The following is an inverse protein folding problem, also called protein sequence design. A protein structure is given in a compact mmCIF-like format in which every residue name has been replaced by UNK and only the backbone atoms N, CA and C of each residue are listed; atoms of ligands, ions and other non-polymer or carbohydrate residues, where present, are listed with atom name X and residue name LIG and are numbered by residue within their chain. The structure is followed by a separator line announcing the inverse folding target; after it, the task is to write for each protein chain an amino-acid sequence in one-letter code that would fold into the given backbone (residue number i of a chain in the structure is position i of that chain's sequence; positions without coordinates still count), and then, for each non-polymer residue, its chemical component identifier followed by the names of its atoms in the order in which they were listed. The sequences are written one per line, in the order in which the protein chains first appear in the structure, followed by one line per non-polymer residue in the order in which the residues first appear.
data_IF_821805295184
#
_entry.id   IF_821805295184
#
_cell.length_a   1.000
_cell.length_b   1.000
_cell.length_c   1.000
_cell.angle_alpha   90.00
_cell.angle_beta   90.00
_cell.angle_gamma   90.00
#
_symmetry.space_group_name_H-M   'P 1'
#
loop_
_entity.id
_entity.type
_entity.pdbx_description
1 polymer ?
#
# COMPACT_ATOMS: atom_id res chain seq x y z
N UNK A 1 13.34 29.60 10.54
CA UNK A 1 12.61 27.90 11.03
C UNK A 1 11.49 27.84 10.09
N UNK A 2 11.82 27.20 8.53
CA UNK A 2 10.41 26.87 7.48
C UNK A 2 8.89 26.97 8.81
N UNK A 3 7.72 27.17 8.67
CA UNK A 3 6.99 26.50 9.53
C UNK A 3 6.33 25.39 8.42
N UNK A 4 7.13 24.27 8.27
CA UNK A 4 6.24 23.47 7.37
C UNK A 4 5.09 22.58 8.51
N UNK A 5 4.15 23.33 7.38
CA UNK A 5 2.47 22.39 7.73
C UNK A 5 2.54 21.11 8.03
N UNK A 6 3.60 20.46 7.24
CA UNK A 6 3.61 18.78 7.00
C UNK A 6 3.55 18.16 8.14
N UNK A 7 2.79 17.33 8.56
CA UNK A 7 2.94 16.59 9.91
C UNK A 7 3.15 15.27 9.75
N UNK A 8 3.03 14.12 8.91
CA UNK A 8 3.75 13.05 8.70
C UNK A 8 3.38 12.72 6.60
N UNK A 9 4.06 11.67 6.81
CA UNK A 9 4.49 11.12 5.44
C UNK A 9 4.24 9.93 5.46
N UNK A 10 3.10 9.75 5.06
CA UNK A 10 2.35 7.94 5.03
C UNK A 10 2.65 7.64 3.74
N UNK A 11 2.98 6.38 3.63
CA UNK A 11 3.40 5.42 2.28
C UNK A 11 2.32 4.31 2.47
N UNK A 12 1.22 4.05 1.20
CA UNK A 12 1.47 2.37 1.09
C UNK A 12 2.78 1.48 0.36
N UNK A 13 2.82 0.39 0.47
CA UNK A 13 4.11 -0.44 0.33
C UNK A 13 4.27 -1.03 -0.73
N UNK A 14 3.54 -2.03 -1.13
CA UNK A 14 3.17 -2.95 -2.57
C UNK A 14 3.13 -2.02 -3.64
N UNK A 15 4.18 -1.20 -4.79
CA UNK A 15 3.50 -0.90 -5.39
C UNK A 15 4.21 0.65 -5.74
N UNK A 16 4.59 1.28 -4.37
CA UNK A 16 4.79 2.70 -3.86
C UNK A 16 5.87 2.26 -3.13
N UNK A 17 6.37 1.84 -2.12
CA UNK A 17 7.85 1.50 -1.68
C UNK A 17 8.73 0.53 -2.33
N UNK A 18 8.05 -0.73 -2.93
CA UNK A 18 8.78 -1.79 -3.44
C UNK A 18 7.47 -2.72 -4.66
N UNK A 19 8.63 -3.00 -5.27
CA UNK A 19 7.86 -4.37 -6.12
C UNK A 19 7.81 -5.31 -5.76
N UNK A 20 6.53 -6.10 -5.17
CA UNK A 20 6.40 -7.02 -4.72
C UNK A 20 5.35 -7.78 -5.37
N UNK A 21 5.37 -7.55 -6.95
CA UNK A 21 4.57 -8.57 -8.09
C UNK A 21 5.29 -9.67 -8.17
N UNK A 22 6.24 -9.92 -8.08
CA UNK A 22 7.03 -11.12 -8.98
C UNK A 22 6.03 -12.27 -6.86
N UNK A 23 6.90 -11.48 -5.84
CA UNK A 23 6.87 -11.87 -4.94
C UNK A 23 5.28 -13.04 -4.62
N UNK A 24 4.40 -12.12 -4.82
CA UNK A 24 2.86 -12.03 -4.93
C UNK A 24 2.40 -13.14 -5.35
N UNK A 25 2.65 -13.24 -6.70
CA UNK A 25 2.25 -14.01 -7.59
C UNK A 25 2.50 -15.22 -7.48
N UNK A 26 4.22 -15.64 -6.95
CA UNK A 26 4.88 -16.83 -6.32
C UNK A 26 3.55 -17.31 -5.10
N UNK A 27 3.71 -16.67 -4.07
CA UNK A 27 2.97 -16.73 -3.15
C UNK A 27 1.39 -17.40 -3.35
N UNK A 28 0.97 -16.60 -4.69
CA UNK A 28 -0.73 -16.47 -4.43
C UNK A 28 -1.16 -18.25 -4.91
N UNK A 29 -0.02 -18.29 -6.32
CA UNK A 29 0.44 -19.60 -6.95
C UNK A 29 0.41 -20.92 -5.68
N UNK A 30 1.10 -20.82 -4.70
CA UNK A 30 1.99 -22.32 -3.71
C UNK A 30 0.64 -21.97 -3.11
N UNK A 31 -0.05 -20.89 -2.29
CA UNK A 31 -1.37 -20.90 -1.55
C UNK A 31 -2.60 -21.63 -2.58
N UNK A 32 -2.94 -21.49 -3.44
CA UNK A 32 -3.69 -21.85 -4.47
C UNK A 32 -3.93 -23.23 -4.74
N UNK A 33 -2.21 -23.51 -5.23
CA UNK A 33 -1.96 -25.03 -5.41
C UNK A 33 -1.86 -25.63 -3.89
N UNK A 34 -2.49 -25.33 -2.83
CA UNK A 34 -2.14 -26.02 -1.73
C UNK A 34 -3.67 -26.05 -1.43
N UNK A 35 -4.64 -25.53 -1.69
CA UNK A 35 -5.64 -25.54 -1.28
C UNK A 35 -6.93 -25.75 -1.98
N UNK A 36 -6.27 -25.73 -3.66
CA UNK A 36 -7.53 -26.42 -4.65
C UNK A 36 -6.73 -28.01 -5.54
N UNK A 37 -5.28 -28.41 -4.78
CA UNK A 37 -4.36 -29.11 -5.74
C UNK A 37 -4.79 -29.42 -6.99
N UNK A 38 -4.44 -28.41 -7.50
CA UNK A 38 -4.50 -28.15 -9.31
C UNK A 38 -3.48 -27.15 -9.37
N UNK A 39 -3.34 -27.39 -11.08
CA UNK A 39 -1.75 -26.25 -11.13
C UNK A 39 -2.42 -24.73 -11.08
N UNK A 40 -1.61 -23.64 -10.69
CA UNK A 40 -2.01 -22.75 -10.32
C UNK A 40 -2.00 -21.75 -11.76
N UNK A 41 -1.07 -22.02 -12.84
CA UNK A 41 -1.50 -22.04 -13.92
C UNK A 41 -2.62 -22.03 -14.88
N UNK A 42 -3.67 -22.89 -14.40
CA UNK A 42 -4.46 -23.06 -15.31
C UNK A 42 -5.57 -22.18 -14.92
N UNK A 43 -5.47 -20.86 -13.92
CA UNK A 43 -6.13 -19.68 -13.66
C UNK A 43 -4.99 -19.17 -14.65
N UNK A 44 -6.04 -18.34 -15.93
CA UNK A 44 -5.37 -16.87 -16.76
C UNK A 44 -4.48 -15.70 -15.83
N UNK A 45 -4.99 -15.05 -14.13
CA UNK A 45 -4.64 -14.47 -13.78
C UNK A 45 -3.13 -14.77 -13.12
N UNK A 46 -3.03 -15.55 -12.97
CA UNK A 46 -1.68 -16.46 -12.43
C UNK A 46 -0.46 -17.23 -13.52
N UNK A 47 -0.64 -17.16 -14.84
CA UNK A 47 0.14 -17.49 -15.88
C UNK A 47 1.61 -16.80 -16.08
N UNK A 48 1.13 -15.37 -15.64
CA UNK A 48 2.07 -14.17 -16.00
C UNK A 48 2.24 -13.08 -15.00
N UNK A 49 3.68 -12.70 -15.01
CA UNK A 49 3.47 -11.61 -14.17
C UNK A 49 2.70 -10.46 -14.65
N UNK A 50 2.11 -10.29 -15.82
CA UNK A 50 1.50 -9.19 -16.23
C UNK A 50 -0.11 -9.20 -16.12
N UNK A 51 -0.31 -10.67 -16.34
CA UNK A 51 -1.87 -11.37 -15.97
C UNK A 51 -2.27 -10.76 -14.62
N UNK A 52 -1.08 -11.47 -14.03
CA UNK A 52 -1.57 -10.88 -12.23
C UNK A 52 -1.48 -9.63 -12.23
N UNK A 53 -0.92 -8.70 -12.77
CA UNK A 53 -0.52 -7.03 -12.77
C UNK A 53 -1.71 -6.68 -13.22
N UNK A 54 -2.37 -6.64 -14.41
CA UNK A 54 -3.76 -7.01 -14.52
C UNK A 54 -4.97 -7.06 -13.91
N UNK A 55 -4.82 -8.39 -12.89
CA UNK A 55 -6.30 -8.80 -12.52
C UNK A 55 -5.97 -7.95 -11.07
N UNK A 56 -4.79 -7.69 -10.42
CA UNK A 56 -4.69 -6.82 -9.37
C UNK A 56 -5.08 -5.26 -9.14
N UNK A 57 -4.75 -5.00 -10.62
CA UNK A 57 -5.22 -3.70 -10.67
C UNK A 57 -7.09 -3.53 -11.11
N UNK A 58 -7.59 -3.93 -11.65
CA UNK A 58 -8.87 -4.55 -11.38
C UNK A 58 -9.76 -5.11 -10.17
N UNK A 59 -9.59 -5.38 -9.64
CA UNK A 59 -9.56 -5.60 -8.02
C UNK A 59 -9.42 -4.75 -7.13
N UNK A 60 -10.90 -4.62 -6.39
CA UNK A 60 -10.80 -3.35 -5.08
C UNK A 60 -9.59 -3.82 -4.21
N UNK A 61 -9.09 -5.33 -4.07
CA UNK A 61 -8.78 -5.64 -2.54
C UNK A 61 -8.32 -7.66 -3.25
N UNK A 62 -7.49 -8.00 -2.66
CA UNK A 62 -7.11 -9.48 -2.45
C UNK A 62 -8.36 -10.31 -2.51
N UNK A 63 -9.34 -9.69 -1.61
CA UNK A 63 -10.78 -11.43 -1.54
C UNK A 63 -10.80 -10.94 -3.20
N UNK A 64 -11.62 -9.66 -3.72
CA UNK A 64 -11.89 -9.83 -5.06
C UNK A 64 -11.51 -10.43 -6.16
N UNK A 65 -9.85 -10.15 -5.93
CA UNK A 65 -9.15 -11.04 -6.53
C UNK A 65 -8.99 -12.24 -6.91
N UNK A 66 -9.20 -12.68 -5.72
CA UNK A 66 -9.56 -14.15 -5.69
C UNK A 66 -10.66 -14.76 -5.89
N UNK A 67 -11.80 -13.94 -6.05
CA UNK A 67 -13.20 -14.24 -6.12
C UNK A 67 -13.57 -14.20 -7.31
N UNK A 68 -13.11 -13.07 -8.06
CA UNK A 68 -13.61 -12.69 -9.40
C UNK A 68 -12.42 -13.31 -10.79
N UNK A 69 -11.40 -13.40 -10.31
CA UNK A 69 -10.34 -13.62 -10.62
C UNK A 69 -9.66 -15.56 -10.97
N UNK A 70 -9.86 -15.31 -9.98
CA UNK A 70 -9.43 -17.07 -9.57
C UNK A 70 -10.65 -18.03 -9.29
N UNK A 71 -12.42 -17.54 -8.83
CA UNK A 71 -13.31 -17.97 -8.91
C UNK A 71 -13.43 -18.95 -7.70
N UNK A 72 -12.66 -18.39 -6.65
CA UNK A 72 -12.65 -18.83 -5.34
C UNK A 72 -14.24 -19.16 -4.44
N UNK A 73 -14.35 -20.23 -3.51
CA UNK A 73 -15.16 -19.78 -2.43
C UNK A 73 -14.77 -19.16 -1.27
N UNK A 74 -16.22 -18.77 -1.20
CA UNK A 74 -15.79 -18.13 0.59
C UNK A 74 -14.95 -18.48 1.36
N UNK A 75 -14.80 -20.14 1.62
CA UNK A 75 -14.15 -20.45 2.42
C UNK A 75 -12.78 -20.99 2.12
N UNK A 76 -12.10 -21.46 0.77
CA UNK A 76 -11.10 -20.93 0.24
C UNK A 76 -10.11 -19.25 0.41
N UNK A 77 -11.10 -18.41 0.29
CA UNK A 77 -10.84 -17.49 0.28
C UNK A 77 -10.21 -17.12 1.68
N UNK A 78 -10.77 -17.31 3.02
CA UNK A 78 -10.69 -17.15 3.96
C UNK A 78 -9.37 -18.62 4.38
N UNK A 79 -9.47 -19.40 3.60
CA UNK A 79 -7.87 -20.21 3.87
C UNK A 79 -6.70 -19.82 3.26
N UNK A 80 -6.55 -19.38 2.24
CA UNK A 80 -5.90 -18.34 1.65
C UNK A 80 -5.31 -17.14 2.26
N UNK A 81 -6.48 -16.42 2.93
CA UNK A 81 -6.02 -15.72 3.71
C UNK A 81 -4.87 -15.35 5.11
N UNK A 82 -5.43 -16.58 5.56
CA UNK A 82 -4.92 -17.36 7.03
C UNK A 82 -3.34 -17.82 6.51
N UNK A 83 -3.26 -18.33 5.06
CA UNK A 83 -2.06 -19.13 4.26
C UNK A 83 -1.07 -18.16 4.25
N UNK A 84 -1.19 -16.48 3.95
CA UNK A 84 -0.73 -15.36 3.50
C UNK A 84 0.75 -15.18 3.81
N UNK A 85 0.28 -15.01 5.30
CA UNK A 85 1.45 -14.09 6.23
C UNK A 85 2.78 -15.70 6.22
N UNK A 86 2.22 -16.89 6.22
CA UNK A 86 3.27 -18.03 6.15
C UNK A 86 3.94 -18.24 5.22
N UNK A 87 3.58 -18.15 3.79
CA UNK A 87 3.79 -18.42 2.84
C UNK A 87 4.68 -17.01 2.16
N UNK A 88 4.13 -16.32 2.67
CA UNK A 88 5.17 -15.00 2.57
C UNK A 88 6.32 -14.73 3.14
N UNK A 89 6.71 -15.30 3.94
CA UNK A 89 7.64 -15.34 4.71
C UNK A 89 8.55 -16.43 4.61
N UNK A 90 8.39 -17.55 3.93
CA UNK A 90 9.13 -18.75 3.71
C UNK A 90 9.65 -18.36 2.02
N UNK A 91 8.66 -17.86 1.10
CA UNK A 91 8.98 -17.59 -0.32
C UNK A 91 10.35 -16.59 -0.21
N UNK A 92 11.32 -16.94 -0.88
CA UNK A 92 12.71 -16.14 -0.91
C UNK A 92 13.01 -15.41 -2.40
N UNK A 93 11.64 -15.08 -3.20
CA UNK A 93 11.50 -14.14 -3.76
C UNK A 93 12.21 -12.86 -3.69
N UNK A 94 13.11 -12.05 -3.88
CA UNK A 94 13.75 -10.64 -3.69
C UNK A 94 12.61 -9.55 -3.85
N UNK A 95 12.76 -8.83 -3.09
CA UNK A 95 11.92 -7.77 -3.30
C UNK A 95 12.55 -6.53 -3.09
N UNK A 96 12.54 -6.08 -4.61
CA UNK A 96 12.99 -4.89 -4.73
C UNK A 96 12.85 -3.18 -4.49
N UNK A 97 13.15 -2.44 -3.63
CA UNK A 97 13.08 -1.48 -3.70
C UNK A 97 12.48 -0.60 -5.50
N UNK A 98 11.96 0.46 -5.12
CA UNK A 98 11.93 1.41 -6.35
C UNK A 98 13.35 2.29 -6.47
N UNK A 99 13.43 2.28 -7.55
CA UNK A 99 15.04 3.15 -7.69
C UNK A 99 14.87 4.74 -6.86
N UNK A 100 15.30 5.21 -6.63
CA UNK A 100 15.16 6.20 -6.01
C UNK A 100 14.79 6.17 -4.39
N UNK A 101 13.92 5.34 -4.16
CA UNK A 101 13.26 5.54 -2.70
C UNK A 101 13.95 6.05 -1.50
N UNK A 102 14.65 4.94 -1.49
CA UNK A 102 15.70 5.44 0.13
C UNK A 102 16.14 6.84 0.03
N UNK A 103 16.88 7.36 -1.11
CA UNK A 103 17.09 8.79 -1.21
C UNK A 103 16.14 9.68 -1.12
N UNK A 104 14.70 9.66 -1.60
CA UNK A 104 13.35 10.63 -1.46
C UNK A 104 13.10 10.16 0.18
N UNK A 105 12.98 9.41 0.84
CA UNK A 105 12.86 8.97 2.34
C UNK A 105 13.58 9.62 3.19
N UNK A 106 15.34 9.45 2.62
CA UNK A 106 15.79 9.72 3.63
C UNK A 106 16.34 11.61 3.47
N UNK A 107 15.53 12.22 2.52
CA UNK A 107 15.51 13.48 2.05
C UNK A 107 14.30 14.40 2.85
N UNK A 108 13.57 13.40 2.89
CA UNK A 108 12.00 13.60 3.93
C UNK A 108 12.28 13.52 5.53
N UNK A 109 13.62 13.00 5.79
CA UNK A 109 13.68 12.27 7.49
C UNK A 109 13.12 13.25 8.41
N UNK A 110 13.69 14.29 8.22
CA UNK A 110 12.59 15.40 8.81
C UNK A 110 11.07 15.47 9.57
N UNK A 111 10.81 14.62 9.08
CA UNK A 111 8.88 14.22 8.70
C UNK A 111 8.64 12.72 9.35
N UNK A 112 7.99 12.77 10.34
CA UNK A 112 7.36 11.51 10.91
C UNK A 112 7.07 10.40 9.55
N UNK A 113 8.07 9.29 9.29
CA UNK A 113 7.17 8.46 8.34
C UNK A 113 6.48 7.12 8.54
N UNK A 114 5.33 6.84 8.77
CA UNK A 114 4.61 5.71 8.62
C UNK A 114 4.20 5.09 7.22
N UNK A 115 3.83 3.79 7.81
CA UNK A 115 3.34 3.09 5.77
C UNK A 115 1.65 1.92 6.58
N UNK A 116 1.17 2.32 5.79
CA UNK A 116 -0.25 1.35 5.74
C UNK A 116 -0.76 0.74 4.18
N UNK A 117 -0.82 -0.71 4.70
CA UNK A 117 -0.36 -1.10 3.46
C UNK A 117 -1.52 -2.25 4.00
N UNK A 118 -2.01 -3.57 3.73
CA UNK A 118 -2.94 -4.94 2.67
C UNK A 118 -1.67 -5.77 2.73
N UNK A 119 -0.83 -5.62 3.13
CA UNK A 119 0.33 -6.81 2.99
C UNK A 119 0.83 -7.13 4.64
N UNK A 120 1.40 -7.79 5.28
CA UNK A 120 1.90 -8.58 6.43
C UNK A 120 2.74 -7.74 7.06
N UNK A 121 2.17 -7.41 7.79
CA UNK A 121 3.19 -5.95 8.91
C UNK A 121 4.55 -6.80 9.42
N UNK A 122 4.63 -7.71 9.89
CA UNK A 122 5.92 -8.81 9.91
C UNK A 122 6.57 -8.34 8.20
N UNK A 123 6.46 -8.92 7.84
CA UNK A 123 6.62 -8.85 6.25
C UNK A 123 7.44 -7.57 5.48
N UNK A 124 6.60 -6.73 5.93
CA UNK A 124 6.90 -5.51 5.63
C UNK A 124 8.29 -5.23 6.49
N UNK A 125 8.45 -5.18 7.92
CA UNK A 125 9.40 -4.91 8.81
C UNK A 125 10.62 -5.76 8.08
N UNK A 126 10.37 -7.06 8.12
CA UNK A 126 11.22 -7.92 7.44
C UNK A 126 12.21 -7.34 6.36
N UNK A 127 11.47 -6.99 5.79
CA UNK A 127 12.12 -6.13 4.00
C UNK A 127 12.67 -4.83 4.17
N UNK A 128 12.19 -4.02 5.36
CA UNK A 128 12.89 -2.94 5.50
C UNK A 128 13.91 -2.83 6.35
N UNK A 129 14.28 -3.87 7.42
CA UNK A 129 14.97 -4.63 8.17
C UNK A 129 16.58 -4.72 7.12
N UNK A 130 16.22 -5.55 6.42
CA UNK A 130 17.26 -5.83 5.36
C UNK A 130 17.99 -4.77 4.60
N UNK A 131 17.06 -3.67 4.55
CA UNK A 131 17.64 -2.67 3.76
C UNK A 131 17.69 -1.57 4.46
N UNK A 132 17.61 -1.25 5.53
CA UNK A 132 18.46 -0.82 7.29
C UNK A 132 17.55 0.69 7.13
N UNK A 133 16.02 0.46 6.62
CA UNK A 133 15.22 1.79 6.42
C UNK A 133 14.08 1.15 7.58
N UNK A 134 13.73 0.57 8.08
CA UNK A 134 12.98 0.12 9.22
C UNK A 134 13.08 1.25 10.45
N UNK A 135 13.85 2.11 10.68
CA UNK A 135 14.21 2.94 12.03
C UNK A 135 13.76 4.35 11.28
N UNK A 136 13.67 4.18 10.08
CA UNK A 136 13.02 5.58 9.32
C UNK A 136 11.33 5.75 9.83
N UNK A 137 10.83 4.67 9.91
CA UNK A 137 9.72 4.54 9.76
C UNK A 137 8.56 4.46 11.51
N UNK A 138 8.08 5.61 11.59
CA UNK A 138 7.62 5.36 13.15
C UNK A 138 6.59 4.25 13.61
N UNK A 139 5.43 4.46 12.47
CA UNK A 139 4.62 3.13 12.95
C UNK A 139 4.00 2.61 11.23
N UNK A 140 3.94 1.22 11.62
CA UNK A 140 3.49 0.46 10.40
C UNK A 140 1.92 -0.48 10.68
N UNK A 141 0.86 -0.09 9.83
CA UNK A 141 -0.22 -0.61 9.49
C UNK A 141 0.10 -1.68 8.36
N UNK A 142 -0.26 -2.95 9.05
CA UNK A 142 -0.33 -4.05 8.32
C UNK A 142 -1.46 -4.63 8.46
N UNK A 143 -2.42 -5.55 7.60
CA UNK A 143 -3.29 -6.59 7.45
C UNK A 143 -4.21 -6.83 8.71
N UNK A 144 -2.63 -7.22 8.97
CA UNK A 144 -3.66 -7.58 10.88
C UNK A 144 -4.27 -6.81 11.44
N UNK A 145 -3.55 -5.66 11.65
CA UNK A 145 -3.94 -4.28 12.64
C UNK A 145 -5.06 -3.74 12.49
N UNK A 146 -5.99 -4.25 11.49
CA UNK A 146 -7.34 -3.37 10.99
C UNK A 146 -8.57 -4.93 10.46
N UNK A 147 -9.18 -5.02 11.29
CA UNK A 147 -10.40 -5.53 10.78
C UNK A 147 -10.62 -5.53 8.82
N UNK A 148 -10.88 -6.57 8.47
CA UNK A 148 -10.92 -6.74 7.51
C UNK A 148 -11.92 -5.73 6.78
N UNK A 149 -13.20 -5.82 7.39
CA UNK A 149 -13.95 -4.40 6.47
C UNK A 149 -13.00 -3.04 7.34
N UNK A 150 -12.59 -3.03 7.77
CA UNK A 150 -11.52 -1.76 7.93
C UNK A 150 -10.71 -1.43 7.02
N UNK A 151 -10.28 -2.58 6.46
CA UNK A 151 -9.23 -1.95 5.83
C UNK A 151 -9.48 -1.49 4.60
N UNK A 152 -8.36 -0.96 3.71
CA UNK A 152 -8.23 0.13 2.74
C UNK A 152 -9.66 -0.50 1.89
N UNK A 153 -10.40 0.26 0.79
CA UNK A 153 -10.38 2.08 1.27
C UNK A 153 -10.86 2.42 2.27
N UNK A 154 -11.33 1.62 3.55
CA UNK A 154 -12.15 1.84 4.73
C UNK A 154 -10.26 3.05 5.27
N UNK A 155 -11.13 4.17 6.14
CA UNK A 155 -10.10 4.78 7.04
C UNK A 155 -9.66 4.45 8.04
N UNK A 156 -9.73 3.77 8.66
CA UNK A 156 -9.65 3.00 10.23
C UNK A 156 -8.15 3.04 10.19
N UNK A 157 -7.19 2.43 9.33
CA UNK A 157 -5.55 1.99 9.51
C UNK A 157 -4.68 3.46 9.34
N UNK A 158 -5.48 3.93 8.65
CA UNK A 158 -5.07 5.46 8.22
C UNK A 158 -4.74 6.22 9.27
N UNK A 159 -6.43 6.34 9.47
CA UNK A 159 -6.17 7.08 11.10
C UNK A 159 -5.75 6.81 12.50
N UNK A 160 -5.35 5.42 12.49
CA UNK A 160 -4.85 4.56 13.76
C UNK A 160 -3.31 4.97 12.95
N UNK A 161 -2.75 5.45 11.81
CA UNK A 161 -1.34 5.32 11.52
C UNK A 161 -1.09 6.84 11.82
N UNK A 162 -1.85 7.93 11.76
CA UNK A 162 -2.06 8.82 12.20
C UNK A 162 -1.97 9.42 13.53
N UNK A 163 -2.80 9.08 14.26
CA UNK A 163 -2.52 9.34 15.44
C UNK A 163 -1.38 8.47 16.08
N UNK A 164 -0.93 7.49 15.79
CA UNK A 164 0.49 6.98 16.24
C UNK A 164 1.85 7.76 15.60
N UNK A 165 1.87 8.45 14.54
CA UNK A 165 2.23 9.72 14.68
C UNK A 165 2.50 10.64 15.31
N UNK A 166 1.69 11.14 15.99
CA UNK A 166 0.75 12.63 16.60
C UNK A 166 0.19 13.48 15.19
N UNK A 167 0.13 12.87 14.25
CA UNK A 167 -0.24 13.63 13.14
C UNK A 167 -1.44 14.21 12.83
N UNK A 168 -2.45 14.26 14.17
CA UNK A 168 -3.75 14.79 13.87
C UNK A 168 -4.02 16.75 14.34
N UNK A 169 -2.62 17.15 14.70
CA UNK A 169 -2.71 18.69 15.05
C UNK A 169 -2.71 19.05 13.40
N UNK A 170 -3.33 20.37 13.70
CA UNK A 170 -3.34 21.35 12.79
C UNK A 170 -2.19 21.04 11.57
N UNK A 171 -2.42 20.97 10.06
CA UNK A 171 -1.71 20.83 8.99
C UNK A 171 -1.67 20.32 8.39
N UNK A 172 -0.79 19.12 7.35
CA UNK A 172 -1.27 18.64 6.35
C UNK A 172 -0.49 16.92 6.22
N UNK A 173 -0.92 16.08 5.78
CA UNK A 173 -0.02 14.68 5.89
C UNK A 173 -0.24 14.25 4.05
N UNK A 174 1.12 13.94 3.81
CA UNK A 174 0.94 13.40 2.48
C UNK A 174 0.81 11.78 2.76
N UNK A 175 -0.08 11.17 1.75
CA UNK A 175 -0.72 9.91 1.69
C UNK A 175 -0.21 9.65 0.13
N UNK A 176 1.06 8.60 -0.26
CA UNK A 176 1.49 7.91 -1.01
C UNK A 176 1.57 6.64 -2.07
N UNK A 177 0.52 6.31 -3.01
CA UNK A 177 0.28 4.96 -2.98
C UNK A 177 -0.12 4.98 -4.46
N UNK A 178 -0.04 3.66 -4.84
CA UNK A 178 -0.15 3.34 -6.39
C UNK A 178 -1.59 2.73 -7.07
N UNK A 179 -2.90 2.78 -5.72
CA UNK A 179 -4.01 2.54 -6.22
C UNK A 179 -5.11 3.37 -5.96
N UNK A 180 -5.93 2.93 -6.71
CA UNK A 180 -7.34 3.50 -6.22
C UNK A 180 -7.83 3.62 -4.92
N UNK A 181 -7.67 2.29 -4.36
CA UNK A 181 -8.44 2.34 -2.83
C UNK A 181 -7.28 2.92 -2.06
N UNK A 182 -6.18 3.38 -2.17
CA UNK A 182 -5.29 4.71 -1.44
C UNK A 182 -6.00 5.86 -1.72
N UNK A 183 -6.55 6.40 -2.63
CA UNK A 183 -7.13 7.38 -3.09
C UNK A 183 -8.52 7.63 -2.26
N UNK A 184 -9.02 6.53 -2.72
CA UNK A 184 -10.67 6.36 -1.64
C UNK A 184 -10.14 6.52 -0.24
N UNK A 185 -9.43 5.73 0.44
CA UNK A 185 -9.15 5.85 1.84
C UNK A 185 -8.65 7.00 2.31
N UNK A 186 -7.86 8.07 1.51
CA UNK A 186 -7.73 9.21 2.11
C UNK A 186 -8.81 10.22 2.00
N UNK A 187 -9.97 9.73 0.91
CA UNK A 187 -11.15 10.49 0.94
C UNK A 187 -12.04 10.59 2.09
N UNK A 188 -12.04 8.64 2.41
CA UNK A 188 -12.77 8.52 3.67
C UNK A 188 -12.24 9.26 4.73
N UNK A 189 -11.42 9.03 4.88
CA UNK A 189 -10.19 10.09 6.15
C UNK A 189 -10.43 11.33 6.41
N UNK A 190 -10.27 11.99 5.63
CA UNK A 190 -10.77 13.27 5.42
C UNK A 190 -12.17 13.37 5.84
N UNK A 191 -12.92 13.05 5.43
CA UNK A 191 -14.32 12.99 5.32
C UNK A 191 -14.40 13.23 7.29
N UNK A 192 -13.83 11.95 7.73
CA UNK A 192 -14.15 11.57 9.30
C UNK A 192 -13.38 12.85 9.82
N UNK A 193 -12.00 13.31 9.33
CA UNK A 193 -11.40 14.45 10.06
C UNK A 193 -12.59 15.43 10.08
N UNK A 194 -12.93 16.19 9.10
CA UNK A 194 -13.86 17.13 9.03
C UNK A 194 -15.33 17.29 9.69
N UNK A 195 -15.79 15.54 9.97
CA UNK A 195 -16.77 15.63 10.80
C UNK A 195 -16.74 15.99 12.48
N UNK A 196 -15.21 15.34 12.66
CA UNK A 196 -14.42 15.40 13.83
C UNK A 196 -13.86 17.37 14.39
N UNK A 197 -14.25 17.59 13.14
CA UNK A 197 -13.62 19.01 13.48
C UNK A 197 -12.13 19.31 13.82
N UNK A 198 -11.51 18.35 13.01
CA UNK A 198 -9.97 17.76 13.19
C UNK A 198 -9.67 18.93 11.83
N UNK A 199 -8.23 19.65 12.32
CA UNK A 199 -8.03 20.81 10.64
C UNK A 199 -6.78 20.52 10.95
N UNK A 200 -6.74 18.83 10.39
CA UNK A 200 -5.81 18.35 9.25
C UNK A 200 -6.09 18.32 8.10
N UNK A 201 -5.73 18.39 6.94
CA UNK A 201 -6.27 18.08 5.57
C UNK A 201 -4.87 16.64 5.34
N UNK A 202 -5.18 15.58 4.61
CA UNK A 202 -4.84 14.20 3.69
C UNK A 202 -4.68 15.14 2.62
N UNK A 203 -3.45 14.87 1.89
CA UNK A 203 -3.36 14.97 0.21
C UNK A 203 -3.04 13.31 0.08
N UNK A 204 -3.50 12.78 -1.35
CA UNK A 204 -3.24 11.61 -1.80
C UNK A 204 -2.36 12.24 -3.27
N UNK A 205 -0.99 11.28 -3.30
CA UNK A 205 0.18 11.42 -4.12
C UNK A 205 -0.34 9.82 -4.68
N UNK A 206 -0.52 10.23 -6.35
CA UNK A 206 -0.77 8.34 -7.01
C UNK A 206 0.90 8.67 -7.02
N UNK A 207 1.58 6.91 -6.80
CA UNK A 207 3.01 6.74 -7.22
C UNK A 207 2.36 5.95 -8.35
N UNK A 208 2.38 6.84 -9.65
CA UNK A 208 2.60 6.04 -11.03
C UNK A 208 3.74 5.99 -11.91
N UNK A 209 4.90 5.65 -11.06
CA UNK A 209 6.28 5.28 -11.66
C UNK A 209 6.22 3.79 -12.21
N UNK A 210 5.53 2.64 -12.00
CA UNK A 210 5.41 1.39 -12.63
C UNK A 210 4.56 1.96 -14.00
N UNK A 211 5.36 1.13 -15.05
CA UNK A 211 5.32 1.20 -16.24
C UNK A 211 3.70 0.95 -16.38
N UNK A 212 3.18 1.68 -16.94
CA UNK A 212 1.74 1.27 -17.73
C UNK A 212 0.76 1.70 -16.54
N UNK A 213 1.14 2.54 -15.30
CA UNK A 213 0.15 2.79 -14.64
C UNK A 213 -0.21 4.42 -14.87
N UNK A 214 -1.83 4.36 -14.68
CA UNK A 214 -2.63 5.37 -15.75
C UNK A 214 -3.43 5.50 -14.63
N UNK A 215 -3.30 7.04 -13.82
CA UNK A 215 -4.48 7.49 -12.91
C UNK A 215 -6.14 7.81 -13.83
N UNK A 216 -6.06 8.02 -15.39
CA UNK A 216 -6.58 8.68 -16.13
C UNK A 216 -8.15 7.78 -16.09
N UNK A 217 -8.13 6.55 -15.97
CA UNK A 217 -8.88 5.49 -15.68
C UNK A 217 -9.62 5.50 -14.49
N UNK A 218 -9.28 5.74 -13.25
CA UNK A 218 -9.70 5.86 -12.04
C UNK A 218 -11.03 6.57 -11.83
N UNK A 219 -12.32 6.12 -10.98
CA UNK A 219 -13.15 6.76 -10.13
C UNK A 219 -12.50 7.90 -9.84
N UNK A 220 -11.65 7.71 -8.51
CA UNK A 220 -11.37 9.17 -7.94
C UNK A 220 -9.90 9.07 -7.59
N UNK A 221 -9.85 10.35 -8.86
CA UNK A 221 -7.93 11.21 -9.00
C UNK A 221 -7.30 11.21 -7.53
N UNK A 222 -5.91 11.06 -7.46
CA UNK A 222 -5.28 11.19 -6.49
C UNK A 222 -4.99 13.18 -6.61
N UNK A 223 -4.81 13.83 -5.60
CA UNK A 223 -4.37 14.95 -5.72
C UNK A 223 -3.18 15.82 -6.45
N UNK A 224 -2.30 14.59 -6.43
CA UNK A 224 -0.80 15.08 -7.18
C UNK A 224 -0.81 13.40 -7.91
N UNK A 225 -0.05 13.36 -9.04
CA UNK A 225 0.82 12.40 -9.60
C UNK A 225 2.14 12.24 -9.59
N UNK A 226 2.89 11.69 -9.20
CA UNK A 226 4.65 11.25 -8.94
C UNK A 226 4.85 10.12 -10.35
N UNK A 227 5.41 10.42 -11.74
CA UNK A 227 5.99 10.18 -12.52
C UNK A 227 6.99 9.13 -12.49
N UNK A 228 7.58 9.72 -11.26
CA UNK A 228 8.75 9.40 -10.82
C UNK A 228 8.81 9.66 -9.31
N UNK A 229 10.34 8.36 -8.75
CA UNK A 229 9.93 8.64 -7.55
C UNK A 229 10.31 9.74 -7.09
N UNK A 230 11.61 10.39 -7.54
CA UNK A 230 11.57 12.02 -6.85
C UNK A 230 10.78 12.90 -7.23
N UNK A 231 9.66 13.02 -7.96
CA UNK A 231 9.01 13.88 -8.00
C UNK A 231 8.13 13.86 -7.26
N UNK A 232 8.02 13.33 -5.88
CA UNK A 232 7.63 13.02 -4.62
C UNK A 232 7.96 14.13 -3.88
N UNK A 233 9.55 14.89 -4.03
CA UNK A 233 10.17 15.57 -3.45
C UNK A 233 9.32 16.96 -3.74
N UNK A 234 9.04 17.07 -5.06
CA UNK A 234 8.82 18.46 -5.76
C UNK A 234 7.28 18.88 -5.00
N UNK A 235 6.22 17.57 -5.56
CA UNK A 235 5.21 17.56 -4.50
C UNK A 235 5.22 18.14 -3.25
N UNK A 236 5.69 17.26 -2.10
CA UNK A 236 5.94 17.62 -0.88
C UNK A 236 6.37 19.09 -0.90
N UNK A 237 7.43 19.57 -1.44
CA UNK A 237 7.79 20.99 -1.36
C UNK A 237 6.64 21.96 -2.07
N UNK A 238 5.77 21.09 -2.57
CA UNK A 238 4.23 22.48 -3.08
C UNK A 238 3.26 22.87 -1.93
N UNK A 239 3.48 21.40 -0.79
CA UNK A 239 2.38 21.33 0.22
C UNK A 239 2.88 22.04 1.77
N UNK A 240 4.28 22.05 1.56
CA UNK A 240 4.88 22.71 2.57
C UNK A 240 3.97 24.13 2.52
#
# INVERSE_FOLDING_TARGET
MSNTNIRAIIWDYDGTLVDTRHKNLNVTRNIIESIIETNAEEFSALRSLENYSLANRRASNWRELYRQELNLAEKQIDEAGRLWTVYQLDDNTEVAFFAGIEAVIGELAEFPHGIVSQNSRSGIMQNLAKKQLLPLFKYIVGYEEVDLKKQKPEPDGLLTCMEKLSALESGYVCYIGDHETDVRCVRAANRVLQKENVNVKIFSIGACYESGMDTSTWNTRPDFEAQKVEDILKIVDKIK
#
